data_IF_161326186056
#
_entry.id   IF_161326186056
#
_cell.length_a   1.000
_cell.length_b   1.000
_cell.length_c   1.000
_cell.angle_alpha   90.00
_cell.angle_beta   90.00
_cell.angle_gamma   90.00
#
_symmetry.space_group_name_H-M   'P 1'
#
loop_
_entity.id
_entity.type
_entity.pdbx_description
1 polymer ?
#
# COMPACT_ATOMS: atom_id res chain seq x y z
N UNK A 1 31.39 0.18 -3.68
CA UNK A 1 29.56 -0.03 -3.65
C UNK A 1 29.40 1.26 -3.34
N UNK A 2 28.54 2.02 -4.32
CA UNK A 2 27.62 3.13 -3.80
C UNK A 2 26.30 2.60 -4.09
N UNK A 3 26.24 2.88 -2.21
CA UNK A 3 25.05 2.92 -1.63
C UNK A 3 23.73 3.33 -3.12
N UNK A 4 23.27 2.73 -3.80
CA UNK A 4 22.09 3.31 -4.63
C UNK A 4 21.07 4.02 -3.79
N UNK A 5 20.85 5.42 -4.45
CA UNK A 5 20.02 6.26 -3.23
C UNK A 5 18.23 5.59 -2.88
N UNK A 6 18.40 5.62 -1.51
CA UNK A 6 17.37 5.59 -0.52
C UNK A 6 15.91 5.99 -1.03
N UNK A 7 15.37 5.32 -1.52
CA UNK A 7 14.11 5.81 -2.06
C UNK A 7 13.47 5.35 -1.11
N UNK A 8 12.72 6.62 -0.18
CA UNK A 8 11.91 6.83 0.65
C UNK A 8 10.39 6.62 0.43
N UNK A 9 9.83 6.46 -0.75
CA UNK A 9 8.69 5.90 -1.17
C UNK A 9 7.88 4.47 -1.06
N UNK A 10 8.81 3.67 -1.00
CA UNK A 10 8.22 2.03 -0.86
C UNK A 10 7.55 1.67 0.41
N UNK A 11 8.48 2.48 1.35
CA UNK A 11 8.68 2.67 2.74
C UNK A 11 7.36 2.74 3.13
N UNK A 12 7.20 4.32 2.79
CA UNK A 12 5.80 5.36 3.37
C UNK A 12 4.56 4.45 2.92
N UNK A 13 4.43 3.64 1.85
CA UNK A 13 3.58 3.09 0.92
C UNK A 13 3.25 1.27 1.91
N UNK A 14 4.19 0.67 2.58
CA UNK A 14 4.11 -0.55 3.40
C UNK A 14 3.56 0.02 4.78
N UNK A 15 3.94 1.39 5.12
CA UNK A 15 3.34 1.82 6.33
C UNK A 15 1.73 2.39 6.28
N UNK A 16 1.39 2.87 4.90
CA UNK A 16 0.16 3.10 4.98
C UNK A 16 -0.84 2.09 4.47
N UNK A 17 -0.38 0.97 3.83
CA UNK A 17 -0.81 -0.18 4.04
C UNK A 17 -0.81 -1.05 5.33
N UNK A 18 -0.22 -1.01 6.23
CA UNK A 18 -0.28 -1.53 7.70
C UNK A 18 -1.35 -0.69 7.96
N UNK A 19 -1.49 0.83 8.29
CA UNK A 19 -1.96 1.75 8.87
C UNK A 19 -3.88 1.60 8.39
N UNK A 20 -3.59 1.69 7.39
CA UNK A 20 -5.38 0.84 6.72
C UNK A 20 -6.18 -0.44 7.51
N UNK A 21 -4.68 -1.37 7.84
CA UNK A 21 -5.45 -2.57 8.07
C UNK A 21 -6.07 -2.20 9.31
N UNK A 22 -4.91 -1.77 10.17
CA UNK A 22 -5.14 -1.47 11.28
C UNK A 22 -6.48 -0.75 11.95
N UNK A 23 -6.67 0.16 11.20
CA UNK A 23 -7.74 0.87 10.55
C UNK A 23 -9.14 0.37 10.82
N UNK A 24 -9.05 -0.29 9.65
CA UNK A 24 -10.21 -1.42 9.18
C UNK A 24 -10.76 -2.41 10.34
N UNK A 25 -9.52 -3.14 11.18
CA UNK A 25 -9.78 -4.08 11.94
C UNK A 25 -10.61 -3.37 13.58
N UNK A 26 -9.41 -2.34 13.56
CA UNK A 26 -10.01 -1.42 14.63
C UNK A 26 -11.76 -0.80 14.65
N UNK A 27 -12.06 -0.16 13.31
CA UNK A 27 -13.35 0.06 12.51
C UNK A 27 -14.53 -1.15 13.20
N UNK A 28 -13.74 -2.72 13.06
CA UNK A 28 -14.92 -3.90 12.75
C UNK A 28 -14.89 -3.61 14.36
N UNK A 29 -13.99 -3.40 15.52
CA UNK A 29 -14.16 -3.38 16.93
C UNK A 29 -15.27 -2.11 17.43
N UNK A 30 -15.30 -1.24 16.54
CA UNK A 30 -15.75 -0.14 17.15
C UNK A 30 -17.61 -0.26 16.80
N UNK A 31 -18.02 -1.14 16.11
CA UNK A 31 -19.41 -1.73 16.01
C UNK A 31 -19.99 -2.23 17.14
N UNK A 32 -18.86 -2.49 18.12
CA UNK A 32 -19.95 -3.11 19.57
C UNK A 32 -19.62 -2.04 20.85
N UNK A 33 -19.59 -0.99 20.34
CA UNK A 33 -19.26 0.29 21.18
C UNK A 33 -20.57 1.36 20.56
N UNK A 34 -20.99 2.41 21.13
CA UNK A 34 -22.22 3.32 21.30
C UNK A 34 -22.50 3.60 20.18
N UNK A 35 -21.21 4.35 19.29
CA UNK A 35 -21.03 5.05 17.88
C UNK A 35 -21.13 4.56 16.79
N UNK A 36 -22.54 3.51 16.46
CA UNK A 36 -21.78 3.02 15.07
C UNK A 36 -21.52 3.73 14.03
N UNK A 37 -21.89 5.35 13.84
CA UNK A 37 -21.82 6.22 12.86
C UNK A 37 -19.92 6.51 12.54
N UNK A 38 -19.56 6.36 13.65
CA UNK A 38 -17.76 6.34 13.74
C UNK A 38 -17.29 5.31 13.02
N UNK A 39 -17.53 4.04 13.47
CA UNK A 39 -17.30 2.41 13.21
C UNK A 39 -17.58 2.37 11.37
N UNK A 40 -18.72 2.84 10.84
CA UNK A 40 -18.78 2.99 9.23
C UNK A 40 -18.38 3.71 8.85
N UNK A 41 -17.64 4.91 9.52
CA UNK A 41 -16.73 5.69 8.24
C UNK A 41 -15.57 5.02 8.67
N UNK A 42 -14.83 4.49 10.14
CA UNK A 42 -13.71 4.10 9.92
C UNK A 42 -13.63 3.10 8.89
N UNK A 43 -14.07 1.95 8.76
CA UNK A 43 -14.59 0.76 8.14
C UNK A 43 -13.93 1.46 6.71
N UNK A 44 -15.17 2.22 6.47
CA UNK A 44 -15.03 3.09 4.63
C UNK A 44 -13.68 3.44 4.86
N UNK A 45 -13.23 4.06 5.69
CA UNK A 45 -11.72 5.20 5.69
C UNK A 45 -10.35 3.70 5.47
N UNK A 46 -10.82 2.73 6.28
CA UNK A 46 -9.35 1.83 6.29
C UNK A 46 -9.58 0.97 4.85
N UNK A 47 -10.84 0.70 4.59
CA UNK A 47 -10.93 0.15 3.35
C UNK A 47 -10.30 1.22 1.73
N UNK A 48 -10.29 2.41 1.82
CA UNK A 48 -10.36 3.13 0.98
C UNK A 48 -8.59 2.96 1.15
N UNK A 49 -7.77 3.14 2.04
CA UNK A 49 -6.83 3.64 2.27
C UNK A 49 -6.10 2.32 1.79
N UNK A 50 -6.41 1.08 2.37
CA UNK A 50 -6.02 0.03 1.75
C UNK A 50 -5.86 -0.36 0.12
N UNK A 51 -7.39 0.21 -0.04
CA UNK A 51 -7.49 0.41 -1.63
C UNK A 51 -6.49 1.63 -2.44
N UNK A 52 -6.66 2.51 -1.87
CA UNK A 52 -5.74 3.91 -2.79
C UNK A 52 -3.99 3.43 -2.60
N UNK A 53 -4.08 2.92 -1.58
CA UNK A 53 -2.48 2.45 -0.94
C UNK A 53 -1.79 0.69 -2.06
N UNK A 54 -2.91 0.05 -2.52
CA UNK A 54 -2.53 -0.86 -3.20
C UNK A 54 -3.00 -0.50 -4.93
N UNK A 55 -2.08 -1.05 -5.92
CA UNK A 55 -2.12 -0.99 -7.05
C UNK A 55 -3.23 -1.56 -7.85
N UNK A 56 -5.17 -1.01 -7.57
CA UNK A 56 -6.06 -2.42 -7.59
C UNK A 56 -6.11 -1.43 -9.09
N UNK A 57 -6.81 -2.22 -10.12
CA UNK A 57 -7.28 -1.55 -11.54
C UNK A 57 -7.98 -0.27 -11.80
N UNK A 58 -8.76 -0.05 -11.19
CA UNK A 58 -9.85 1.71 -11.32
C UNK A 58 -9.07 2.41 -10.90
N UNK A 59 -8.33 2.45 -9.44
CA UNK A 59 -7.03 3.73 -9.23
C UNK A 59 -6.19 4.15 -10.32
N UNK A 60 -5.98 2.93 -10.84
CA UNK A 60 -4.57 2.83 -11.83
C UNK A 60 -4.86 4.47 -12.77
N UNK A 61 -6.07 4.23 -13.15
CA UNK A 61 -6.73 4.91 -14.33
C UNK A 61 -6.48 6.73 -13.79
N UNK A 62 -6.90 7.44 -12.71
CA UNK A 62 -6.08 8.52 -11.86
C UNK A 62 -5.30 9.03 -12.23
N UNK A 63 -4.54 8.65 -13.51
CA UNK A 63 -2.82 8.81 -13.57
C UNK A 63 -2.17 9.93 -12.71
N UNK A 64 -2.91 11.31 -13.11
CA UNK A 64 -2.08 12.34 -11.98
C UNK A 64 -1.94 12.69 -10.64
N UNK A 65 -3.06 11.95 -10.38
CA UNK A 65 -3.80 11.81 -8.66
C UNK A 65 -2.96 10.87 -7.94
N UNK A 66 -2.54 9.55 -8.77
CA UNK A 66 -1.87 8.89 -7.98
C UNK A 66 -0.29 9.17 -7.82
N UNK A 67 0.40 9.59 -9.37
CA UNK A 67 1.67 9.88 -8.98
C UNK A 67 2.54 11.07 -8.25
N UNK A 68 1.69 11.53 -7.80
CA UNK A 68 1.95 12.74 -6.85
C UNK A 68 1.90 12.62 -5.53
N UNK A 69 2.90 12.79 -4.55
CA UNK A 69 3.31 12.10 -2.78
C UNK A 69 2.92 13.04 -2.61
N UNK A 70 2.50 14.53 -3.07
CA UNK A 70 2.01 15.55 -2.42
C UNK A 70 0.00 15.22 -1.66
N UNK A 71 -0.50 14.80 -3.07
CA UNK A 71 -1.79 14.33 -3.17
C UNK A 71 -1.62 13.12 -1.90
N UNK A 72 -0.87 12.08 -1.95
CA UNK A 72 -1.01 11.08 -1.09
C UNK A 72 -0.71 11.83 -0.04
N UNK A 73 0.22 12.61 0.83
CA UNK A 73 0.61 12.89 2.15
C UNK A 73 -0.91 13.70 2.64
N UNK A 74 -1.38 14.47 1.53
CA UNK A 74 -2.49 15.66 2.44
C UNK A 74 -3.83 14.24 2.38
N UNK A 75 -4.16 13.33 1.19
CA UNK A 75 -4.83 12.80 2.05
C UNK A 75 -4.75 11.71 2.90
N UNK A 76 -3.56 11.17 3.48
CA UNK A 76 -3.23 10.20 4.70
C UNK A 76 -3.42 11.83 5.61
N UNK A 77 -3.09 12.33 5.50
CA UNK A 77 -3.34 13.56 6.49
C UNK A 77 -4.94 14.05 7.09
N UNK A 78 -5.64 13.88 5.84
CA UNK A 78 -7.12 14.04 6.16
C UNK A 78 -7.71 12.73 6.69
N UNK A 79 -7.19 11.47 6.84
CA UNK A 79 -7.29 9.86 6.96
C UNK A 79 -7.37 10.05 8.84
N UNK A 80 -6.16 10.97 9.12
CA UNK A 80 -5.85 10.90 10.28
C UNK A 80 -7.23 11.57 11.31
N UNK A 81 -8.02 12.37 10.75
CA UNK A 81 -9.03 12.93 11.59
C UNK A 81 -9.83 12.67 11.93
N UNK A 82 -10.60 11.14 10.89
CA UNK A 82 -12.00 10.96 11.49
C UNK A 82 -11.13 9.76 12.58
N UNK A 83 -10.05 8.81 12.29
CA UNK A 83 -9.35 8.17 13.16
C UNK A 83 -8.82 8.72 14.47
N UNK A 84 -8.78 9.72 14.99
CA UNK A 84 -8.39 9.79 15.71
C UNK A 84 -9.91 9.84 16.91
N UNK A 85 -10.92 10.20 16.66
CA UNK A 85 -12.31 10.14 17.20
C UNK A 85 -12.78 8.74 18.04
N UNK A 86 -12.37 7.74 17.78
CA UNK A 86 -11.91 6.79 18.26
C UNK A 86 -11.08 6.03 18.61
N UNK A 87 -11.34 5.60 19.95
CA UNK A 87 -10.30 4.88 21.07
C UNK A 87 -9.41 3.76 20.42
N UNK A 88 -10.20 2.69 19.60
CA UNK A 88 -9.57 1.33 19.09
C UNK A 88 -8.91 1.92 17.53
N UNK A 89 -9.42 2.87 17.12
CA UNK A 89 -8.23 3.22 15.43
C UNK A 89 -7.40 4.32 15.87
N UNK A 90 -6.79 4.63 17.30
CA UNK A 90 -6.02 5.78 17.46
C UNK A 90 -4.34 4.91 17.23
N UNK A 91 -4.04 3.85 17.83
CA UNK A 91 -3.11 3.06 17.28
C UNK A 91 -2.87 3.55 15.54
N UNK A 92 -3.92 2.97 14.22
CA UNK A 92 -4.05 3.39 13.23
C UNK A 92 -3.58 4.46 12.99
N UNK A 93 -4.27 6.30 13.70
CA UNK A 93 -3.99 6.88 13.36
C UNK A 93 -2.86 7.71 13.66
N UNK A 94 -1.65 7.06 14.78
CA UNK A 94 -0.54 7.52 14.71
C UNK A 94 0.27 6.58 13.99
N UNK A 95 -0.04 5.36 13.28
CA UNK A 95 1.02 4.79 11.97
C UNK A 95 0.46 5.26 10.49
N UNK A 96 -0.40 6.07 10.58
CA UNK A 96 -1.35 7.28 9.68
C UNK A 96 -0.14 8.50 9.83
N UNK A 97 0.06 9.28 10.82
CA UNK A 97 0.46 9.91 11.02
C UNK A 97 2.35 10.10 10.50
N UNK A 98 3.19 9.13 11.23
CA UNK A 98 4.46 8.72 10.59
C UNK A 98 4.76 8.05 9.38
N UNK A 99 3.42 7.66 8.62
CA UNK A 99 3.07 7.53 6.90
C UNK A 99 2.81 8.75 6.36
N UNK A 100 2.05 9.83 6.72
CA UNK A 100 2.45 11.20 6.31
C UNK A 100 3.54 11.98 6.25
N UNK A 101 4.30 11.86 7.56
CA UNK A 101 5.61 12.77 7.45
C UNK A 101 6.45 11.57 6.59
N UNK A 102 6.66 10.69 6.56
CA UNK A 102 7.37 9.35 5.23
C UNK A 102 7.08 10.37 3.60
N UNK A 103 5.69 10.33 3.87
CA UNK A 103 5.36 10.95 2.26
C UNK A 103 6.01 12.42 2.50
N UNK A 104 5.45 13.13 3.24
CA UNK A 104 5.87 14.24 3.06
C UNK A 104 7.70 14.78 2.35
N UNK A 105 8.45 13.82 3.11
CA UNK A 105 9.80 13.60 3.11
C UNK A 105 10.06 13.00 1.60
N UNK A 106 9.02 11.90 1.36
CA UNK A 106 9.61 11.82 0.09
C UNK A 106 9.15 12.93 -1.37
N UNK A 107 8.48 13.29 -0.96
CA UNK A 107 7.71 14.51 -1.68
C UNK A 107 9.18 15.89 -1.57
N UNK A 108 9.66 16.26 -0.51
CA UNK A 108 10.74 16.88 -0.54
C UNK A 108 11.67 16.62 -1.46
N UNK A 109 11.89 15.13 -1.36
CA UNK A 109 12.88 14.54 -2.55
C UNK A 109 12.44 14.67 -3.83
N UNK A 110 11.31 14.40 -4.15
CA UNK A 110 10.75 14.74 -5.67
C UNK A 110 10.66 13.63 -6.06
N UNK A 111 10.82 12.77 -5.37
CA UNK A 111 10.86 10.87 -5.80
C UNK A 111 9.30 10.98 -6.32
N UNK A 112 9.03 10.85 -7.24
CA UNK A 112 7.59 10.37 -7.92
C UNK A 112 7.00 8.67 -7.83
N UNK A 113 6.18 8.43 -7.84
CA UNK A 113 5.61 7.19 -7.60
C UNK A 113 5.14 6.54 -9.21
N UNK A 114 5.89 5.77 -9.60
CA UNK A 114 5.89 4.84 -10.83
C UNK A 114 4.84 3.63 -10.36
N UNK A 115 3.41 3.20 -11.36
CA UNK A 115 3.40 1.82 -11.20
C UNK A 115 4.10 0.94 -10.98
N UNK A 116 4.17 -0.08 -10.01
CA UNK A 116 4.99 -1.44 -10.69
C UNK A 116 4.79 -1.91 -11.78
N UNK A 117 5.52 -1.40 -12.83
CA UNK A 117 5.03 -2.53 -14.22
C UNK A 117 5.06 -4.14 -13.97
N UNK A 118 3.63 -4.20 -14.18
CA UNK A 118 3.71 -5.82 -14.07
C UNK A 118 4.77 -6.51 -14.82
N UNK A 119 5.55 -6.94 -13.64
CA UNK A 119 6.55 -8.17 -14.34
C UNK A 119 6.00 -9.33 -14.93
N UNK A 120 6.18 -9.17 -16.52
CA UNK A 120 5.41 -9.89 -17.99
C UNK A 120 5.27 -11.26 -16.94
N UNK A 121 4.36 -12.40 -17.27
CA UNK A 121 4.12 -13.59 -17.17
C UNK A 121 4.77 -14.28 -18.10
N UNK A 122 6.49 -14.30 -18.41
CA UNK A 122 7.34 -14.78 -18.81
C UNK A 122 8.36 -15.31 -18.60
N UNK A 123 8.29 -15.27 -17.12
CA UNK A 123 10.20 -15.71 -16.27
C UNK A 123 9.84 -17.23 -16.00
N UNK A 124 8.24 -18.21 -16.15
CA UNK A 124 8.33 -19.21 -15.38
C UNK A 124 7.86 -20.49 -16.23
N UNK A 125 8.54 -20.45 -18.05
CA UNK A 125 8.01 -21.08 -19.09
C UNK A 125 9.06 -21.28 -19.56
N UNK A 126 10.32 -21.10 -19.12
CA UNK A 126 11.61 -21.11 -20.15
C UNK A 126 12.72 -21.87 -19.55
N UNK A 127 12.34 -22.98 -18.70
CA UNK A 127 13.28 -23.72 -17.88
C UNK A 127 12.85 -25.35 -17.59
N UNK A 128 11.93 -25.42 -17.90
CA UNK A 128 10.80 -26.58 -17.68
C UNK A 128 11.16 -27.46 -18.49
N UNK A 129 11.24 -27.43 -19.90
CA UNK A 129 10.76 -28.22 -21.02
C UNK A 129 12.17 -28.34 -22.26
N UNK A 130 13.24 -28.04 -21.71
CA UNK A 130 14.42 -28.56 -22.56
C UNK A 130 15.41 -29.33 -21.83
N UNK A 131 14.82 -30.12 -20.38
CA UNK A 131 16.18 -31.18 -20.25
C UNK A 131 15.40 -32.51 -20.24
N UNK A 132 14.06 -32.79 -20.41
CA UNK A 132 13.70 -33.86 -20.47
C UNK A 132 13.55 -34.93 -22.09
N UNK A 133 14.01 -34.17 -23.08
CA UNK A 133 14.47 -34.43 -24.58
C UNK A 133 15.71 -35.57 -24.82
N UNK A 134 16.43 -34.99 -23.75
CA UNK A 134 17.95 -35.73 -23.74
C UNK A 134 17.80 -36.79 -23.13
N UNK A 135 17.13 -37.05 -22.43
CA UNK A 135 17.65 -38.95 -21.93
C UNK A 135 17.17 -39.67 -23.18
N UNK A 136 18.40 -40.20 -23.89
CA UNK A 136 18.03 -41.41 -24.57
C UNK A 136 18.79 -42.65 -23.90
N UNK A 137 17.75 -43.75 -23.76
CA UNK A 137 18.06 -44.77 -22.71
C UNK A 137 19.75 -45.01 -23.12
N UNK A 138 20.60 -45.84 -22.57
CA UNK A 138 21.51 -46.53 -23.11
C UNK A 138 20.71 -47.85 -23.33
N UNK A 139 21.83 -47.81 -24.71
CA UNK A 139 21.50 -48.98 -25.70
C UNK A 139 22.68 -50.12 -25.42
N UNK A 140 22.43 -51.02 -25.35
CA UNK A 140 23.88 -52.30 -24.90
C UNK A 140 25.02 -52.24 -26.00
#
# INVERSE_FOLDING_TARGET
MALGKFDWYPWARYQGISSGFFIFTGGVIAFFYPDIKFAISNIAVGLLLMAWDWPIVPFNMLGPVSSNLWIRAVVHAAAVFPTILVAPTITGGLCLIFATLTFLRAAINGEKWEPPKQRGKGGRAAGAGKDMSAVKAPEN
#
